data_IF_486632344860
#
_entry.id   IF_486632344860
#
_cell.length_a   1.000
_cell.length_b   1.000
_cell.length_c   1.000
_cell.angle_alpha   90.00
_cell.angle_beta   90.00
_cell.angle_gamma   90.00
#
_symmetry.space_group_name_H-M   'P 1'
#
loop_
_entity.id
_entity.type
_entity.pdbx_description
1 polymer ?
#
# COMPACT_ATOMS: atom_id res chain seq x y z
N UNK A 1 14.19 0.31 14.22
CA UNK A 1 13.76 0.33 13.05
C UNK A 1 12.28 0.31 13.92
N UNK A 2 12.09 1.74 14.11
CA UNK A 2 10.45 1.73 14.47
C UNK A 2 9.23 2.14 13.75
N UNK A 3 8.23 1.10 13.65
CA UNK A 3 6.80 1.00 12.99
C UNK A 3 6.65 2.57 12.39
N UNK A 4 5.96 3.00 11.31
CA UNK A 4 5.44 4.18 11.02
C UNK A 4 4.38 4.26 12.05
N UNK A 5 4.41 5.05 12.90
CA UNK A 5 2.91 5.77 13.91
C UNK A 5 1.44 5.64 13.09
N UNK A 6 0.75 5.34 13.58
CA UNK A 6 -0.66 5.67 12.89
C UNK A 6 -0.90 4.70 11.57
N UNK A 7 -0.45 3.37 11.47
CA UNK A 7 -0.89 2.76 10.20
C UNK A 7 -2.33 2.57 10.46
N UNK A 8 -2.68 2.17 9.41
CA UNK A 8 -3.81 1.55 9.04
C UNK A 8 -3.69 1.04 7.79
N UNK A 9 -4.45 -0.25 8.19
CA UNK A 9 -4.53 -1.36 6.38
C UNK A 9 -6.43 -1.08 6.26
N UNK A 10 -6.86 -0.81 4.97
CA UNK A 10 -8.32 -1.29 4.88
C UNK A 10 -8.25 -2.18 3.82
N UNK A 11 -9.03 -3.31 4.16
CA UNK A 11 -9.42 -4.57 3.18
C UNK A 11 -10.57 -3.84 2.25
N UNK A 12 -10.72 -4.95 1.20
CA UNK A 12 -11.25 -4.67 -0.29
C UNK A 12 -12.48 -4.16 0.11
N UNK A 13 -13.47 -4.91 1.11
CA UNK A 13 -14.62 -4.14 1.80
C UNK A 13 -14.62 -3.27 2.59
N UNK A 14 -13.63 -2.23 2.87
CA UNK A 14 -13.45 -1.39 3.70
C UNK A 14 -13.31 -0.95 4.75
N UNK A 15 -13.00 -2.45 5.53
CA UNK A 15 -13.03 -2.65 6.97
C UNK A 15 -11.54 -2.32 7.37
N UNK A 16 -11.23 -1.39 8.16
CA UNK A 16 -10.18 -0.93 8.36
C UNK A 16 -9.50 -1.34 9.60
N UNK A 17 -7.95 -1.94 10.05
CA UNK A 17 -7.53 -2.35 11.23
C UNK A 17 -6.44 -1.32 10.99
N UNK A 18 -6.31 -0.95 12.70
CA UNK A 18 -5.14 0.32 13.03
C UNK A 18 -4.30 -0.25 14.51
N UNK A 19 -4.49 -2.05 14.36
CA UNK A 19 -3.68 -2.28 15.53
C UNK A 19 -2.87 -3.48 14.86
N UNK A 20 -1.81 -3.47 15.16
CA UNK A 20 -0.59 -4.36 14.63
C UNK A 20 -0.99 -4.56 12.91
N UNK A 21 -0.58 -3.55 12.46
CA UNK A 21 -0.40 -3.61 10.78
C UNK A 21 1.31 -4.01 10.71
N UNK A 22 1.00 -5.22 10.57
CA UNK A 22 2.29 -6.47 9.86
C UNK A 22 2.05 -6.78 8.70
N UNK A 23 3.11 -6.84 7.94
CA UNK A 23 3.53 -7.26 6.51
C UNK A 23 2.09 -8.98 6.42
N UNK A 24 2.59 -9.43 7.51
CA UNK A 24 1.35 -10.83 7.56
C UNK A 24 -0.05 -10.92 7.04
N UNK A 25 -0.56 -9.52 7.79
CA UNK A 25 -1.71 -9.19 7.71
C UNK A 25 -1.90 -8.43 6.62
N UNK A 26 -1.11 -7.44 5.72
CA UNK A 26 -1.27 -7.40 4.34
C UNK A 26 -1.16 -8.29 3.69
N UNK A 27 -0.10 -9.78 3.67
CA UNK A 27 -0.04 -10.76 2.85
C UNK A 27 -1.70 -11.23 2.62
N UNK A 28 -1.95 -11.71 3.86
CA UNK A 28 -3.32 -12.52 3.98
C UNK A 28 -4.70 -11.55 2.89
N UNK A 29 -4.78 -10.27 3.23
CA UNK A 29 -5.50 -9.19 2.75
C UNK A 29 -4.96 -9.48 1.31
N UNK A 30 -3.86 -9.76 0.49
CA UNK A 30 -3.50 -9.26 -1.08
C UNK A 30 -3.35 -10.33 -1.18
N UNK A 31 -4.11 -11.75 -0.81
CA UNK A 31 -4.19 -12.89 -1.67
C UNK A 31 -6.21 -13.07 -1.65
N UNK A 32 -6.78 -12.29 -1.03
CA UNK A 32 -8.17 -12.22 -1.45
C UNK A 32 -8.28 -11.21 -2.37
N UNK A 33 -7.95 -10.63 -2.44
CA UNK A 33 -7.73 -9.82 -3.73
C UNK A 33 -8.22 -10.70 -5.15
N UNK A 34 -9.65 -10.78 -5.84
CA UNK A 34 -10.03 -11.27 -7.13
C UNK A 34 -8.44 -11.09 -8.16
N UNK A 35 -9.07 -11.82 -9.45
CA UNK A 35 -7.51 -11.56 -10.39
C UNK A 35 -8.20 -10.09 -11.14
N UNK A 36 -6.89 -9.90 -11.96
CA UNK A 36 -7.26 -8.46 -12.48
C UNK A 36 -8.52 -7.86 -12.98
N UNK A 37 -9.28 -8.41 -13.42
CA UNK A 37 -10.44 -7.99 -13.91
C UNK A 37 -11.63 -7.49 -12.84
N UNK A 38 -11.60 -7.50 -11.98
CA UNK A 38 -11.78 -6.57 -10.54
C UNK A 38 -11.10 -5.19 -10.20
N UNK A 39 -11.30 -4.32 -10.82
CA UNK A 39 -10.71 -2.87 -10.57
C UNK A 39 -10.96 -2.43 -9.57
N UNK A 40 -12.51 -3.06 -8.83
CA UNK A 40 -12.79 -2.53 -7.58
C UNK A 40 -12.18 -2.42 -6.21
N UNK A 41 -11.37 -3.91 -6.10
CA UNK A 41 -11.01 -4.79 -5.60
C UNK A 41 -9.79 -3.94 -4.97
N UNK A 42 -9.67 -2.87 -3.73
CA UNK A 42 -8.19 -2.61 -3.63
C UNK A 42 -7.69 -2.64 -2.01
N UNK A 43 -6.89 -2.67 -1.17
CA UNK A 43 -6.23 -2.87 -0.08
C UNK A 43 -5.62 -1.34 0.21
N UNK A 44 -6.10 -0.62 1.00
CA UNK A 44 -5.21 0.85 1.21
C UNK A 44 -4.26 0.39 2.34
N UNK A 45 -2.90 0.82 2.46
CA UNK A 45 -2.15 1.19 3.42
C UNK A 45 -2.21 2.67 3.73
N UNK A 46 -2.24 3.00 4.90
CA UNK A 46 -1.89 4.29 5.14
C UNK A 46 -1.48 5.08 6.73
N UNK A 47 -1.07 6.39 6.61
CA UNK A 47 -0.17 6.67 7.81
C UNK A 47 -0.89 7.93 8.09
N UNK A 48 -1.28 8.29 9.78
CA UNK A 48 -1.68 9.68 9.92
C UNK A 48 -1.53 10.74 9.16
N UNK A 49 -0.24 11.03 8.64
CA UNK A 49 -0.17 11.93 7.91
C UNK A 49 -0.43 12.27 6.46
N UNK A 50 -1.91 11.11 6.42
CA UNK A 50 -2.52 11.26 5.25
C UNK A 50 -1.69 10.61 4.35
N UNK A 51 -0.69 10.27 4.16
CA UNK A 51 0.36 8.96 3.16
C UNK A 51 -0.51 7.75 2.70
N UNK A 52 -0.57 6.70 1.74
CA UNK A 52 -1.26 6.30 1.57
C UNK A 52 -0.70 5.62 0.10
N UNK A 53 -0.62 3.57 0.57
CA UNK A 53 -0.85 2.76 -0.94
C UNK A 53 -2.12 2.08 -1.37
N UNK A 54 -2.36 2.47 -2.09
CA UNK A 54 -3.71 1.41 -2.61
C UNK A 54 -3.04 0.27 -3.51
N UNK A 55 -3.66 -0.98 -3.36
CA UNK A 55 -3.11 -2.00 -4.03
C UNK A 55 -3.93 -2.60 -4.97
N UNK A 56 -4.09 -2.80 -6.02
CA UNK A 56 -4.71 -3.59 -6.68
C UNK A 56 -3.83 -4.86 -7.18
N UNK A 57 -4.48 -6.16 -7.67
CA UNK A 57 -3.89 -7.05 -8.04
C UNK A 57 -1.96 -6.95 -9.10
N UNK A 58 -1.92 -5.59 -10.02
CA UNK A 58 -0.89 -5.31 -11.12
C UNK A 58 -0.43 -4.04 -10.56
N UNK A 59 -0.93 -3.08 -9.43
CA UNK A 59 -0.15 -1.75 -9.51
C UNK A 59 -0.76 -1.77 -8.01
N UNK A 60 0.70 -0.09 -7.50
CA UNK A 60 -0.09 0.12 -6.32
C UNK A 60 0.12 1.62 -6.64
N UNK A 61 -0.37 2.46 -6.20
CA UNK A 61 -0.35 3.81 -5.99
C UNK A 61 -0.30 4.35 -5.26
N UNK A 62 0.82 5.18 -5.14
CA UNK A 62 1.41 6.56 -3.92
C UNK A 62 0.91 7.46 -3.76
N UNK A 63 -0.26 7.90 -2.88
CA UNK A 63 -0.28 9.32 -2.89
C UNK A 63 -0.77 9.84 -1.37
N UNK A 64 -1.19 10.92 -1.30
CA UNK A 64 -1.39 12.09 0.15
C UNK A 64 -2.74 12.60 0.01
N UNK A 65 -4.05 12.73 0.19
CA UNK A 65 -5.23 12.92 0.56
C UNK A 65 -5.23 14.29 0.95
N UNK A 66 -4.22 14.62 2.01
CA UNK A 66 -4.79 16.04 2.55
C UNK A 66 -3.61 16.82 2.38
N UNK A 67 -2.30 16.93 1.12
CA UNK A 67 -0.94 17.74 1.29
C UNK A 67 -1.56 17.65 -0.38
N UNK A 68 -1.99 17.10 -1.28
CA UNK A 68 -2.74 16.86 -2.70
C UNK A 68 -1.06 16.35 -3.03
N UNK A 69 -0.58 15.51 -2.80
CA UNK A 69 0.58 14.89 -3.04
C UNK A 69 0.33 13.33 -3.51
N UNK A 70 0.92 13.36 -5.35
CA UNK A 70 1.11 12.25 -5.70
C UNK A 70 2.42 11.77 -6.23
N UNK A 71 2.74 10.53 -5.08
CA UNK A 71 3.95 10.09 -5.75
C UNK A 71 4.16 9.60 -7.17
N UNK A 72 2.76 9.00 -7.49
CA UNK A 72 2.42 7.99 -8.78
C UNK A 72 1.67 6.98 -8.69
N UNK A 73 1.73 5.88 -9.80
CA UNK A 73 1.59 4.62 -9.58
C UNK A 73 2.95 3.63 -10.27
N UNK A 74 3.05 2.64 -9.59
CA UNK A 74 3.85 1.54 -10.10
C UNK A 74 3.51 0.38 -10.11
N UNK A 75 3.90 -0.38 -11.41
CA UNK A 75 2.54 -1.38 -12.65
C UNK A 75 3.99 -2.53 -11.71
N UNK A 76 2.99 -3.42 -10.62
CA UNK A 76 4.02 -4.79 -9.83
C UNK A 76 3.96 -5.87 -10.79
N UNK A 77 4.88 -6.34 -10.88
CA UNK A 77 5.58 -7.50 -11.38
C UNK A 77 5.08 -8.72 -11.02
N UNK A 78 4.72 -8.76 -9.73
CA UNK A 78 4.35 -9.98 -9.00
C UNK A 78 4.06 -9.28 -7.58
N UNK A 79 3.23 -10.67 -6.84
CA UNK A 79 2.94 -10.94 -5.24
C UNK A 79 3.92 -10.59 -4.23
N UNK A 80 5.12 -10.53 -4.72
CA UNK A 80 6.71 -10.50 -3.89
C UNK A 80 6.58 -8.92 -4.03
N UNK A 81 6.64 -8.50 -5.08
CA UNK A 81 7.14 -7.37 -5.40
C UNK A 81 5.73 -6.02 -4.74
N UNK A 82 4.79 -6.93 -4.68
CA UNK A 82 3.57 -6.21 -3.93
C UNK A 82 4.09 -6.09 -2.13
N UNK A 83 4.31 -7.25 -1.87
CA UNK A 83 4.58 -7.00 -0.45
C UNK A 83 6.37 -6.51 -0.24
N UNK A 84 7.08 -6.34 -0.95
CA UNK A 84 8.18 -5.45 -0.70
C UNK A 84 7.88 -3.73 -0.19
N UNK A 85 6.68 -3.70 -1.54
CA UNK A 85 6.18 -2.28 -1.20
C UNK A 85 5.75 -1.75 0.25
N UNK A 86 5.00 -2.94 0.65
CA UNK A 86 3.75 -2.61 1.85
C UNK A 86 4.80 -2.87 3.14
N UNK A 87 5.74 -3.74 2.92
CA UNK A 87 7.21 -3.82 3.70
C UNK A 87 7.90 -2.55 3.86
N UNK A 88 8.34 -1.79 2.90
CA UNK A 88 8.98 -0.66 2.56
C UNK A 88 8.11 0.52 3.98
N UNK A 89 7.11 0.64 3.22
CA UNK A 89 6.08 1.73 4.05
C UNK A 89 5.73 1.77 5.42
N UNK A 90 5.31 0.28 5.61
CA UNK A 90 5.21 -0.36 6.83
C UNK A 90 6.41 -0.19 7.99
N UNK A 91 7.53 -0.35 7.53
CA UNK A 91 8.84 0.05 8.06
C UNK A 91 9.12 1.45 8.11
N UNK A 92 8.47 2.02 7.42
CA UNK A 92 8.85 3.52 6.85
C UNK A 92 10.08 3.89 6.29
N UNK A 93 10.51 2.82 5.78
CA UNK A 93 11.71 2.80 4.26
C UNK A 93 11.03 3.91 3.47
N UNK A 94 11.32 5.14 3.69
CA UNK A 94 10.61 5.89 2.53
C UNK A 94 11.70 6.31 1.73
N UNK A 95 13.12 6.33 1.48
CA UNK A 95 14.19 6.29 0.75
C UNK A 95 14.12 5.18 -0.47
N UNK A 96 13.95 3.73 0.24
CA UNK A 96 13.51 2.70 -0.47
C UNK A 96 12.56 2.53 -1.43
N UNK A 97 11.02 3.23 -0.40
CA UNK A 97 10.13 3.30 -1.28
C UNK A 97 9.78 4.49 -2.60
N UNK A 98 11.05 5.71 -2.22
CA UNK A 98 10.31 6.93 -3.14
C UNK A 98 11.55 6.15 -4.42
N UNK A 99 12.72 5.30 -4.23
CA UNK A 99 13.71 5.11 -4.95
C UNK A 99 12.90 4.28 -6.09
N UNK A 100 11.67 3.55 -5.96
CA UNK A 100 11.01 2.69 -6.85
C UNK A 100 10.56 3.63 -8.24
N UNK A 101 10.30 3.02 -9.36
CA UNK A 101 10.37 3.55 -11.01
C UNK A 101 8.72 4.15 -10.53
N UNK A 102 8.68 4.45 -9.62
CA UNK A 102 7.23 5.10 -9.65
C UNK A 102 6.81 6.31 -10.99
N UNK A 103 5.60 5.78 -12.10
CA UNK A 103 5.33 6.47 -13.22
C UNK A 103 4.44 7.64 -12.97
N UNK A 104 4.07 9.15 -12.97
CA UNK A 104 3.73 10.18 -12.88
C UNK A 104 2.96 10.37 -13.69
N UNK A 105 1.28 9.84 -13.08
CA UNK A 105 -0.12 10.20 -14.10
C UNK A 105 0.26 12.02 -14.42
#
# INVERSE_FOLDING_TARGET
MEQRPGLRVTDTWGAATNDDVTIELFEALYEELGGPERDNDLITLSDDDGWKLEFSRGSVRYQNSEAAGEVGALNLADRDEALAVADEFIRGDLEALLGRSWEKN
#
